data_IF_622746345277
#
_entry.id   IF_622746345277
#
_cell.length_a   1.000
_cell.length_b   1.000
_cell.length_c   1.000
_cell.angle_alpha   90.00
_cell.angle_beta   90.00
_cell.angle_gamma   90.00
#
_symmetry.space_group_name_H-M   'P 1'
#
loop_
_entity.id
_entity.type
_entity.pdbx_description
1 polymer ?
#
# COMPACT_ATOMS: atom_id res chain seq x y z
N UNK A 1 27.83 -17.74 -16.48
CA UNK A 1 27.15 -18.57 -16.15
C UNK A 1 25.98 -17.69 -15.23
N UNK A 2 24.29 -18.60 -15.37
CA UNK A 2 23.61 -18.13 -14.72
C UNK A 2 23.48 -18.36 -13.69
N UNK A 3 23.95 -17.66 -12.52
CA UNK A 3 23.09 -18.20 -11.03
C UNK A 3 22.55 -17.47 -10.76
N UNK A 4 21.93 -16.16 -11.25
CA UNK A 4 20.81 -15.56 -10.66
C UNK A 4 19.04 -15.76 -10.41
N UNK A 5 18.86 -17.23 -11.29
CA UNK A 5 18.37 -17.75 -11.70
C UNK A 5 17.91 -19.01 -10.58
N UNK A 6 19.03 -19.27 -10.14
CA UNK A 6 19.09 -20.48 -9.06
C UNK A 6 18.36 -19.94 -7.57
N UNK A 7 18.55 -18.73 -7.08
CA UNK A 7 18.32 -17.59 -5.92
C UNK A 7 17.81 -16.79 -5.80
N UNK A 8 17.08 -16.51 -4.88
CA UNK A 8 16.57 -15.24 -4.09
C UNK A 8 17.84 -14.45 -4.08
N UNK A 9 18.23 -13.18 -5.22
CA UNK A 9 18.77 -11.92 -5.42
C UNK A 9 17.97 -10.85 -4.50
N UNK A 10 18.31 -9.68 -3.85
CA UNK A 10 17.51 -8.92 -3.38
C UNK A 10 18.24 -7.82 -2.86
N UNK A 11 18.22 -6.31 -3.25
CA UNK A 11 18.71 -5.39 -2.52
C UNK A 11 18.31 -4.51 -1.84
N UNK A 12 18.50 -4.17 -0.83
CA UNK A 12 18.02 -3.71 0.27
C UNK A 12 18.74 -2.30 0.96
N UNK A 13 18.35 -1.17 1.59
CA UNK A 13 18.75 -0.49 2.44
C UNK A 13 19.02 -0.79 3.72
N UNK A 14 20.14 -1.07 4.37
CA UNK A 14 20.22 -1.02 5.92
C UNK A 14 20.94 -0.53 6.57
N UNK A 15 20.81 0.44 7.27
CA UNK A 15 21.53 1.74 8.10
C UNK A 15 21.94 2.81 7.05
N UNK A 16 20.97 3.18 5.99
CA UNK A 16 21.52 4.44 5.11
C UNK A 16 22.63 3.48 3.79
N UNK A 17 23.07 2.38 3.67
CA UNK A 17 24.29 1.48 3.27
C UNK A 17 23.19 0.19 2.12
N UNK A 18 23.75 0.25 1.17
CA UNK A 18 22.84 -0.14 -0.02
C UNK A 18 23.96 -1.70 0.10
N UNK A 19 22.82 -2.66 0.43
CA UNK A 19 22.94 -4.06 0.50
C UNK A 19 22.43 -4.76 -0.26
N UNK A 20 23.92 -5.41 -0.32
CA UNK A 20 23.52 -6.73 -1.88
C UNK A 20 23.43 -8.51 -1.58
N UNK A 21 22.28 -8.86 -1.35
CA UNK A 21 22.45 -10.65 -0.72
C UNK A 21 21.48 -11.07 -1.92
N UNK A 22 22.29 -12.53 -1.68
CA UNK A 22 21.90 -13.67 -2.47
C UNK A 22 21.75 -14.80 -1.48
N UNK A 23 20.93 -15.53 -1.64
CA UNK A 23 20.73 -16.60 -1.25
C UNK A 23 20.21 -17.84 -2.15
N UNK A 24 20.92 -19.21 -1.90
CA UNK A 24 20.87 -20.27 -2.80
C UNK A 24 20.53 -21.27 -1.50
N UNK A 25 19.51 -22.33 -1.75
CA UNK A 25 18.48 -22.34 -2.63
C UNK A 25 17.29 -21.12 -2.61
N UNK A 26 16.60 -20.40 -3.36
CA UNK A 26 15.49 -19.75 -3.19
C UNK A 26 14.38 -20.49 -2.00
N UNK A 27 14.26 -19.45 -1.55
CA UNK A 27 13.15 -19.55 0.10
C UNK A 27 11.79 -19.20 -0.62
N UNK A 28 11.86 -18.10 -1.15
CA UNK A 28 10.44 -17.73 -1.48
C UNK A 28 10.44 -16.38 -2.47
N UNK A 29 9.38 -15.93 -2.87
CA UNK A 29 9.13 -14.63 -4.28
C UNK A 29 9.20 -13.25 -3.07
N UNK A 30 10.45 -12.83 -3.45
CA UNK A 30 10.90 -11.31 -2.58
C UNK A 30 9.61 -10.52 -3.53
N UNK A 31 8.64 -9.97 -2.97
CA UNK A 31 8.09 -8.14 -3.80
C UNK A 31 7.84 -7.12 -2.20
N UNK A 32 8.83 -6.38 -2.78
CA UNK A 32 8.82 -5.54 -1.45
C UNK A 32 7.51 -4.66 -1.55
N UNK A 33 6.65 -4.78 -2.46
CA UNK A 33 5.10 -3.97 -2.53
C UNK A 33 4.26 -4.40 -2.03
N UNK A 34 4.15 -5.83 -1.90
CA UNK A 34 3.18 -6.80 -1.59
C UNK A 34 2.88 -7.55 -0.35
N UNK A 35 4.51 -7.36 -0.13
CA UNK A 35 4.83 -8.14 1.20
C UNK A 35 4.77 -7.10 2.20
N UNK A 36 3.61 -6.63 3.32
CA UNK A 36 2.93 -6.58 4.39
C UNK A 36 4.26 -6.79 5.05
N UNK A 37 5.22 -7.17 5.48
CA UNK A 37 6.04 -7.84 6.39
C UNK A 37 7.30 -6.53 6.25
N UNK A 38 7.21 -6.15 5.20
CA UNK A 38 8.38 -5.00 4.68
C UNK A 38 7.71 -3.27 4.94
N UNK A 39 7.12 -3.20 5.71
CA UNK A 39 6.63 -1.25 6.24
C UNK A 39 6.19 -1.20 5.70
N UNK A 40 6.08 -1.00 4.17
CA UNK A 40 5.34 -0.39 2.90
C UNK A 40 3.88 -1.09 3.07
N UNK A 41 3.14 -0.96 3.67
CA UNK A 41 1.53 -0.61 3.70
C UNK A 41 1.71 0.29 2.58
N UNK A 42 1.29 0.33 1.68
CA UNK A 42 0.73 1.47 0.74
C UNK A 42 -0.13 1.94 1.74
N UNK A 43 0.29 3.57 1.84
CA UNK A 43 -0.82 4.89 3.26
C UNK A 43 -2.08 4.43 2.27
N UNK A 44 -2.73 3.71 2.88
CA UNK A 44 -4.18 3.48 2.72
C UNK A 44 -4.37 4.46 3.63
N UNK A 45 -4.13 5.87 3.08
CA UNK A 45 -4.61 7.02 3.53
C UNK A 45 -4.98 7.07 5.30
N UNK A 46 -4.13 7.11 6.28
CA UNK A 46 -4.27 6.70 7.62
C UNK A 46 -5.63 7.92 8.08
N UNK A 47 -6.40 8.33 7.57
CA UNK A 47 -7.80 9.05 8.06
C UNK A 47 -8.89 7.87 8.68
N UNK A 48 -9.20 8.04 9.29
CA UNK A 48 -10.56 7.14 9.21
C UNK A 48 -10.95 6.97 8.45
N UNK A 49 -11.21 5.95 7.80
CA UNK A 49 -12.23 5.45 6.63
C UNK A 49 -13.52 6.72 6.47
N UNK A 50 -13.52 7.67 5.83
CA UNK A 50 -14.12 8.83 5.34
C UNK A 50 -15.82 7.80 5.27
N UNK A 51 -17.17 8.06 6.41
CA UNK A 51 -17.61 7.25 6.71
C UNK A 51 -18.75 7.00 5.52
N UNK A 52 -18.58 8.01 4.28
CA UNK A 52 -18.83 8.38 3.37
C UNK A 52 -18.10 7.84 2.05
N UNK A 53 -17.09 7.15 2.23
CA UNK A 53 -15.87 6.68 0.82
C UNK A 53 -16.73 6.26 -0.17
N UNK A 54 -16.59 6.47 -1.18
CA UNK A 54 -17.53 6.26 -2.39
C UNK A 54 -18.83 7.18 -2.79
N UNK A 55 -19.24 7.97 -1.88
CA UNK A 55 -20.12 9.29 -2.09
C UNK A 55 -19.40 10.31 -3.08
N UNK A 56 -20.52 10.44 -4.49
CA UNK A 56 -19.93 11.55 -5.31
C UNK A 56 -20.68 12.59 -4.58
N UNK A 57 -20.00 14.11 -5.09
CA UNK A 57 -20.35 15.58 -4.44
C UNK A 57 -21.76 16.02 -4.28
N UNK A 58 -22.47 15.08 -5.40
CA UNK A 58 -23.65 15.47 -6.07
C UNK A 58 -24.39 14.66 -5.72
N UNK A 59 -24.44 13.17 -4.78
CA UNK A 59 -25.25 12.63 -4.52
C UNK A 59 -25.96 12.69 -3.24
N UNK A 60 -27.16 12.23 -2.78
CA UNK A 60 -27.81 12.64 -1.25
C UNK A 60 -27.38 12.08 -0.27
N UNK A 61 -26.97 13.10 0.20
CA UNK A 61 -26.33 12.78 1.96
C UNK A 61 -26.51 11.19 2.79
N UNK A 62 -25.42 10.71 2.78
CA UNK A 62 -25.75 9.22 3.33
C UNK A 62 -26.18 9.29 4.82
N UNK A 63 -25.91 10.58 6.08
CA UNK A 63 -26.91 10.88 7.23
C UNK A 63 -28.09 11.39 6.93
N UNK A 64 -29.21 11.16 5.92
CA UNK A 64 -30.61 11.04 6.02
C UNK A 64 -31.07 12.86 5.83
N UNK A 65 -30.08 14.03 5.54
CA UNK A 65 -30.49 14.89 5.20
C UNK A 65 -31.29 15.58 4.82
N UNK A 66 -31.30 14.53 3.26
CA UNK A 66 -31.91 15.21 2.10
C UNK A 66 -31.52 15.94 1.42
N UNK A 67 -30.21 16.91 2.01
CA UNK A 67 -28.95 17.92 0.88
C UNK A 67 -28.11 16.76 0.29
N UNK A 68 -27.84 17.14 -0.74
CA UNK A 68 -26.55 16.50 -1.90
C UNK A 68 -24.99 16.75 -0.71
N UNK A 69 -24.11 15.20 -0.79
CA UNK A 69 -23.42 15.43 0.07
C UNK A 69 -22.60 16.80 0.27
N UNK A 70 -22.19 17.43 -1.16
CA UNK A 70 -21.91 18.84 -1.03
C UNK A 70 -22.50 19.97 -0.43
N UNK A 71 -23.24 19.58 0.03
CA UNK A 71 -23.94 20.61 1.10
C UNK A 71 -24.22 20.35 2.41
N UNK A 72 -23.36 18.72 2.92
CA UNK A 72 -23.75 18.59 3.91
C UNK A 72 -22.72 18.07 4.92
N UNK A 73 -21.24 17.49 4.37
CA UNK A 73 -20.80 16.60 5.38
C UNK A 73 -19.13 16.73 4.04
N UNK A 74 -18.98 17.08 3.40
CA UNK A 74 -17.73 17.46 2.33
C UNK A 74 -17.07 19.03 2.06
N UNK A 75 -17.00 19.50 3.63
CA UNK A 75 -16.42 20.50 3.94
C UNK A 75 -15.74 21.87 2.81
#
# INVERSE_FOLDING_TARGET
MDIITLGDFSITNHNGDTCMSFRLPSSHEIDYVKNLNYGITPVKNIGPPSEFAGVKRNDPCPCGSGKKFKHCHDK
#
